data_IF_689202885820
#
_entry.id   IF_689202885820
#
_cell.length_a   1.000
_cell.length_b   1.000
_cell.length_c   1.000
_cell.angle_alpha   90.00
_cell.angle_beta   90.00
_cell.angle_gamma   90.00
#
_symmetry.space_group_name_H-M   'P 1'
#
loop_
_entity.id
_entity.type
_entity.pdbx_description
1 polymer ?
#
# COMPACT_ATOMS: atom_id res chain seq x y z
N UNK A 1 -20.46 -14.49 -12.91
CA UNK A 1 -19.07 -14.96 -13.83
C UNK A 1 -18.00 -15.87 -13.19
N UNK A 2 -17.87 -15.36 -11.90
CA UNK A 2 -16.33 -16.23 -11.58
C UNK A 2 -16.65 -17.06 -10.81
N UNK A 3 -17.95 -17.39 -9.78
CA UNK A 3 -18.75 -18.56 -9.44
C UNK A 3 -18.53 -19.91 -10.78
N UNK A 4 -18.41 -19.36 -11.97
CA UNK A 4 -18.67 -20.89 -12.60
C UNK A 4 -17.11 -20.96 -12.94
N UNK A 5 -16.17 -20.40 -13.16
CA UNK A 5 -14.87 -20.80 -13.61
C UNK A 5 -14.25 -21.12 -11.87
N UNK A 6 -14.89 -21.46 -10.29
CA UNK A 6 -14.74 -21.84 -9.57
C UNK A 6 -15.29 -23.58 -10.04
N UNK A 7 -16.50 -23.17 -10.05
CA UNK A 7 -17.55 -24.46 -10.46
C UNK A 7 -17.35 -25.39 -11.56
N UNK A 8 -16.71 -24.92 -12.70
CA UNK A 8 -15.96 -25.55 -14.03
C UNK A 8 -14.63 -25.81 -13.58
N UNK A 9 -13.96 -25.87 -12.06
CA UNK A 9 -12.15 -26.05 -11.86
C UNK A 9 -11.34 -25.30 -12.59
N UNK A 10 -12.05 -23.84 -13.55
CA UNK A 10 -10.69 -23.46 -13.74
C UNK A 10 -10.27 -22.31 -12.78
N UNK A 11 -10.76 -22.50 -12.10
CA UNK A 11 -10.08 -21.49 -10.66
C UNK A 11 -10.06 -22.48 -9.22
N UNK A 12 -8.91 -22.54 -8.13
CA UNK A 12 -8.53 -23.45 -7.68
C UNK A 12 -8.83 -22.20 -6.56
N UNK A 13 -9.79 -22.01 -5.83
CA UNK A 13 -9.63 -21.20 -4.55
C UNK A 13 -8.90 -21.85 -3.69
N UNK A 14 -7.83 -20.77 -2.96
CA UNK A 14 -6.81 -20.95 -1.77
C UNK A 14 -7.26 -20.04 -0.57
N UNK A 15 -8.15 -20.37 -0.04
CA UNK A 15 -8.62 -19.18 1.71
C UNK A 15 -7.03 -19.06 2.30
N UNK A 16 -6.64 -17.27 2.25
CA UNK A 16 -5.97 -17.18 3.82
C UNK A 16 -6.56 -17.30 5.06
N UNK A 17 -5.91 -17.41 5.89
CA UNK A 17 -6.38 -16.66 7.51
C UNK A 17 -5.55 -15.59 7.73
N UNK A 18 -5.65 -14.82 8.33
CA UNK A 18 -5.44 -13.27 8.40
C UNK A 18 -4.39 -13.59 9.82
N UNK A 19 -3.15 -12.65 9.20
CA UNK A 19 -2.37 -13.53 10.32
C UNK A 19 -1.21 -14.00 10.01
N UNK A 20 -1.87 -15.23 9.49
CA UNK A 20 -0.89 -16.29 9.00
C UNK A 20 -0.50 -16.81 7.53
N UNK A 21 1.19 -16.80 7.79
CA UNK A 21 1.95 -17.40 6.87
C UNK A 21 1.37 -18.09 5.92
N UNK A 22 1.02 -17.89 4.57
CA UNK A 22 0.53 -19.13 3.27
C UNK A 22 2.22 -18.64 2.29
N UNK A 23 2.74 -20.07 2.17
CA UNK A 23 3.38 -20.29 1.54
C UNK A 23 3.12 -20.54 -0.21
N UNK A 24 3.66 -20.16 -0.62
CA UNK A 24 3.65 -20.59 -2.21
C UNK A 24 4.56 -21.09 -2.50
N UNK A 25 5.21 -22.28 -3.61
CA UNK A 25 5.65 -22.96 -3.90
C UNK A 25 7.39 -22.59 -4.26
N UNK A 26 7.38 -21.44 -4.35
CA UNK A 26 8.88 -20.97 -4.68
C UNK A 26 9.16 -20.06 -3.23
N UNK A 27 9.14 -20.48 -2.19
CA UNK A 27 9.51 -20.24 -1.38
C UNK A 27 8.92 -18.92 -0.73
N UNK A 28 7.98 -18.23 -1.96
CA UNK A 28 7.57 -16.63 -1.74
C UNK A 28 6.35 -16.89 0.02
N UNK A 29 6.88 -16.58 1.23
CA UNK A 29 5.86 -16.12 2.00
C UNK A 29 4.75 -14.86 1.74
N UNK A 30 3.27 -15.36 2.53
CA UNK A 30 2.15 -14.29 2.13
C UNK A 30 1.61 -14.18 3.38
N UNK A 31 1.67 -13.56 4.36
CA UNK A 31 0.71 -12.78 5.53
C UNK A 31 -0.05 -12.18 4.91
N UNK A 32 -1.54 -12.14 4.89
CA UNK A 32 -2.77 -11.28 4.72
C UNK A 32 -2.72 -10.38 6.41
N UNK A 33 -2.86 -9.45 6.43
CA UNK A 33 -3.60 -8.63 7.60
C UNK A 33 -4.71 -7.64 7.05
N UNK A 34 -5.41 -7.36 8.31
CA UNK A 34 -7.13 -6.61 7.67
C UNK A 34 -5.96 -5.05 7.85
N UNK A 35 -6.40 -4.10 7.33
CA UNK A 35 -6.24 -2.96 7.15
C UNK A 35 -7.49 -1.98 7.03
N UNK A 36 -8.34 -0.84 7.73
CA UNK A 36 -9.43 0.09 8.14
C UNK A 36 -9.58 0.44 6.24
N UNK A 37 -11.00 -0.34 5.87
CA UNK A 37 -11.60 0.22 4.19
C UNK A 37 -12.61 0.65 4.93
N UNK A 38 -13.61 1.11 4.14
CA UNK A 38 -15.13 1.39 3.60
C UNK A 38 -15.74 -0.19 3.21
N UNK A 39 -16.01 -0.68 4.05
CA UNK A 39 -16.39 -2.31 3.90
C UNK A 39 -17.91 -1.88 3.14
N UNK A 40 -18.29 -2.00 1.66
CA UNK A 40 -19.07 -2.09 1.29
C UNK A 40 -20.02 -3.72 0.82
N UNK A 41 -18.69 -4.49 0.72
CA UNK A 41 -18.79 -5.97 -0.18
C UNK A 41 -17.83 -6.80 0.56
N UNK A 42 -16.77 -6.78 0.69
CA UNK A 42 -15.47 -7.25 1.05
C UNK A 42 -14.22 -6.96 1.96
N UNK A 43 -14.11 -7.72 2.46
CA UNK A 43 -12.63 -6.87 3.76
C UNK A 43 -11.47 -6.88 2.77
N UNK A 44 -10.82 -5.29 3.21
CA UNK A 44 -9.41 -4.97 2.42
C UNK A 44 -8.45 -5.53 3.45
N UNK A 45 -7.30 -5.85 2.72
CA UNK A 45 -6.13 -6.34 3.10
C UNK A 45 -5.00 -5.69 2.54
N UNK A 46 -4.12 -5.74 3.86
CA UNK A 46 -2.37 -5.85 3.17
C UNK A 46 -1.92 -7.02 3.45
N UNK A 47 -0.56 -7.08 2.96
CA UNK A 47 0.64 -7.94 3.05
C UNK A 47 1.17 -7.51 3.56
N UNK A 48 2.35 -8.72 4.10
CA UNK A 48 3.73 -8.69 4.42
C UNK A 48 4.12 -10.28 3.51
N UNK A 49 4.81 -9.86 2.36
CA UNK A 49 5.55 -10.86 1.53
C UNK A 49 7.02 -10.97 1.70
N UNK A 50 7.25 -11.87 2.01
CA UNK A 50 8.88 -12.41 2.06
C UNK A 50 8.95 -13.03 0.62
N UNK A 51 10.42 -12.77 0.28
CA UNK A 51 10.88 -13.76 -0.59
C UNK A 51 12.05 -13.45 -0.70
N UNK A 52 13.02 -14.48 -1.18
CA UNK A 52 14.69 -14.57 -0.65
C UNK A 52 14.60 -13.90 0.68
N UNK A 53 15.39 -13.22 0.81
CA UNK A 53 15.89 -12.58 1.64
C UNK A 53 15.47 -11.15 1.59
N UNK A 54 14.30 -10.99 1.41
CA UNK A 54 13.79 -9.49 1.20
C UNK A 54 12.40 -9.81 1.98
N UNK A 55 11.95 -8.73 2.52
CA UNK A 55 10.61 -8.37 3.15
C UNK A 55 9.46 -7.45 3.25
N UNK A 56 8.82 -7.45 1.99
CA UNK A 56 8.04 -6.27 1.60
C UNK A 56 6.56 -6.34 2.27
N UNK A 57 6.59 -4.96 2.99
CA UNK A 57 5.12 -4.50 3.40
C UNK A 57 4.15 -3.78 2.30
N UNK A 58 2.90 -4.40 1.70
CA UNK A 58 2.20 -3.75 0.90
C UNK A 58 0.78 -3.85 1.06
N UNK A 59 0.13 -2.11 1.03
CA UNK A 59 -0.96 -1.55 1.47
C UNK A 59 -1.05 -0.66 0.38
N UNK A 60 -1.83 -1.35 -0.83
CA UNK A 60 -2.69 -0.33 -1.92
C UNK A 60 -3.64 0.34 -1.43
N UNK A 61 -4.30 0.19 -0.80
CA UNK A 61 -5.67 0.63 -0.23
C UNK A 61 -5.92 0.98 0.99
N UNK A 62 -5.90 1.67 2.26
CA UNK A 62 -6.65 2.13 3.35
C UNK A 62 -6.98 3.15 3.70
N UNK A 63 -8.13 3.50 4.75
CA UNK A 63 -8.83 4.59 4.69
C UNK A 63 -8.29 5.93 5.23
N UNK A 64 -7.37 5.55 6.31
CA UNK A 64 -6.81 6.20 7.44
C UNK A 64 -5.58 5.42 8.45
N UNK A 65 -4.59 5.88 7.99
CA UNK A 65 -3.24 5.29 9.68
C UNK A 65 -3.81 5.14 11.08
N UNK A 66 -4.54 6.65 11.55
CA UNK A 66 -4.96 6.88 12.49
C UNK A 66 -6.35 5.93 13.24
N UNK A 67 -6.89 4.60 11.67
CA UNK A 67 -8.40 4.43 12.22
C UNK A 67 -7.41 2.61 12.29
N UNK A 68 -6.07 2.52 12.01
CA UNK A 68 -5.88 1.32 11.75
C UNK A 68 -5.26 0.39 13.39
N UNK A 69 -5.40 -0.60 13.70
CA UNK A 69 -5.14 -0.93 14.87
C UNK A 69 -3.45 -1.86 14.79
N UNK A 70 -2.65 -1.16 14.11
CA UNK A 70 -1.52 -1.33 13.90
C UNK A 70 -0.38 0.13 13.74
N UNK A 71 0.49 0.26 13.68
CA UNK A 71 1.66 1.39 13.62
C UNK A 71 2.07 1.71 12.62
N UNK A 72 2.30 2.17 11.50
CA UNK A 72 2.57 2.14 10.21
C UNK A 72 4.22 2.28 10.16
N UNK A 73 4.70 3.04 11.28
CA UNK A 73 6.00 3.39 11.57
C UNK A 73 6.61 1.89 12.08
N UNK A 74 6.22 1.05 12.75
CA UNK A 74 6.76 0.21 13.00
C UNK A 74 7.01 -0.97 12.16
N UNK A 75 5.87 -1.20 11.12
CA UNK A 75 5.84 -1.82 10.20
C UNK A 75 6.44 -1.82 9.14
N UNK A 76 6.64 -0.47 8.65
CA UNK A 76 7.74 0.21 7.95
C UNK A 76 9.24 -0.52 8.48
N UNK A 77 9.43 -0.54 9.79
CA UNK A 77 11.12 -0.43 10.55
C UNK A 77 11.19 -2.54 10.00
N UNK A 78 9.77 -2.79 10.43
CA UNK A 78 10.32 -4.05 10.19
C UNK A 78 10.59 -5.36 8.75
N UNK A 79 10.61 -3.99 7.42
CA UNK A 79 10.82 -4.56 6.17
C UNK A 79 11.75 -3.93 5.49
N UNK A 80 11.81 -4.47 4.25
CA UNK A 80 12.82 -3.66 3.23
C UNK A 80 12.49 -2.68 2.19
N UNK A 81 11.26 -2.96 2.02
CA UNK A 81 10.61 -2.01 1.50
C UNK A 81 9.01 -2.30 1.94
N UNK A 82 8.29 -0.53 1.33
CA UNK A 82 7.37 -0.60 1.90
C UNK A 82 6.25 -0.22 1.04
N UNK A 83 5.58 -0.51 0.19
CA UNK A 83 4.19 -0.29 -0.80
C UNK A 83 3.15 0.41 -0.04
N UNK A 84 3.07 1.41 -0.25
CA UNK A 84 1.97 2.59 0.71
C UNK A 84 0.70 3.25 -0.19
N UNK A 85 -0.24 2.96 0.60
CA UNK A 85 -1.75 3.80 -0.66
C UNK A 85 -0.49 5.07 -0.32
N UNK A 86 -1.23 5.65 -2.00
CA UNK A 86 -1.03 7.58 -2.01
C UNK A 86 -2.01 7.49 -3.31
N UNK A 87 -3.51 7.02 -2.89
CA UNK A 87 -4.55 7.56 -3.55
C UNK A 87 -4.44 8.72 -4.40
N UNK A 88 -4.29 9.92 -2.96
CA UNK A 88 -4.35 11.41 -3.35
C UNK A 88 -3.75 11.98 -2.21
N UNK A 89 -2.77 12.61 -3.03
CA UNK A 89 -1.28 13.27 -2.62
C UNK A 89 -1.80 14.58 -1.46
N UNK A 90 -3.20 15.30 -1.78
CA UNK A 90 -3.52 16.15 -0.65
C UNK A 90 -5.06 16.63 -0.98
N UNK A 91 -5.63 17.24 0.17
CA UNK A 91 -7.11 17.22 0.18
C UNK A 91 -7.24 18.16 -1.40
N UNK A 92 -8.60 18.40 -1.69
CA UNK A 92 -8.90 19.17 -2.45
C UNK A 92 -8.55 18.89 -4.13
N UNK A 93 -8.16 17.50 -4.49
CA UNK A 93 -7.87 16.69 -5.74
C UNK A 93 -9.18 16.49 -6.77
N UNK A 94 -10.66 16.08 -6.16
CA UNK A 94 -11.60 15.88 -6.45
C UNK A 94 -12.46 17.00 -6.62
N UNK A 95 -12.45 17.83 -7.96
CA UNK A 95 -13.19 18.68 -7.57
C UNK A 95 -14.93 18.70 -7.57
N UNK A 96 -15.39 19.26 -6.68
CA UNK A 96 -17.19 19.11 -6.25
C UNK A 96 -16.82 17.52 -5.19
N UNK A 97 -16.40 17.01 -4.64
CA UNK A 97 -16.21 16.27 -3.79
C UNK A 97 -15.68 16.36 -2.01
N UNK A 98 -16.49 16.15 -1.55
CA UNK A 98 -15.94 16.02 0.16
C UNK A 98 -15.05 14.88 0.14
N UNK A 99 -13.67 14.82 0.35
CA UNK A 99 -12.83 13.58 0.25
C UNK A 99 -12.61 13.30 2.02
N UNK A 100 -13.45 13.41 2.84
CA UNK A 100 -13.81 13.07 3.71
C UNK A 100 -14.49 12.18 3.75
N UNK A 101 -15.46 11.75 2.59
CA UNK A 101 -16.40 10.62 2.26
C UNK A 101 -15.84 9.69 0.96
N UNK A 102 -14.47 9.99 0.77
CA UNK A 102 -13.62 9.02 -0.23
C UNK A 102 -12.50 9.01 0.94
N UNK A 103 -12.26 7.72 1.79
CA UNK A 103 -10.93 7.89 2.65
C UNK A 103 -9.97 7.33 2.05
N UNK A 104 -9.23 8.09 2.34
CA UNK A 104 -7.24 7.90 2.08
C UNK A 104 -6.67 8.53 2.85
N UNK A 105 -4.95 7.77 3.18
CA UNK A 105 -4.29 9.11 3.54
C UNK A 105 -3.64 9.53 2.36
N UNK A 106 -3.76 10.88 3.22
CA UNK A 106 -2.66 11.67 2.12
C UNK A 106 -1.31 11.67 1.74
N UNK A 107 -0.78 11.70 0.45
CA UNK A 107 0.77 11.45 0.70
C UNK A 107 1.24 12.56 1.37
N UNK A 108 0.76 13.94 1.82
CA UNK A 108 1.15 15.03 2.65
C UNK A 108 0.65 14.42 3.84
N UNK A 109 0.08 13.75 4.63
CA UNK A 109 -0.37 13.43 5.94
C UNK A 109 0.53 12.47 5.92
N UNK A 110 0.77 10.78 5.36
CA UNK A 110 1.76 9.98 5.15
C UNK A 110 3.13 10.59 5.49
N UNK A 111 3.79 11.40 4.46
CA UNK A 111 4.84 12.39 4.76
C UNK A 111 5.18 12.89 6.09
N UNK A 112 4.27 13.87 6.95
CA UNK A 112 4.20 14.32 7.92
C UNK A 112 4.08 12.95 9.39
N UNK A 113 3.82 12.23 8.60
CA UNK A 113 3.34 10.67 9.91
C UNK A 113 4.44 10.24 10.22
N UNK A 114 5.49 10.35 9.13
CA UNK A 114 6.81 9.69 9.55
C UNK A 114 7.84 10.54 9.42
N UNK A 115 7.38 11.76 9.56
CA UNK A 115 9.01 12.71 9.12
C UNK A 115 10.13 12.34 10.25
N UNK A 116 9.65 11.82 11.28
CA UNK A 116 10.76 11.35 12.56
C UNK A 116 11.19 10.11 12.56
N UNK A 117 11.34 9.70 11.43
CA UNK A 117 11.71 8.46 11.08
C UNK A 117 13.49 8.76 10.83
N UNK A 118 14.11 8.01 10.72
CA UNK A 118 15.63 8.14 10.27
C UNK A 118 15.02 8.00 8.71
N UNK A 119 16.44 8.42 8.02
CA UNK A 119 16.06 8.32 6.59
C UNK A 119 16.51 7.41 5.76
N UNK A 120 16.96 6.53 6.52
CA UNK A 120 16.87 4.46 6.16
C UNK A 120 15.83 4.19 5.97
N UNK A 121 14.59 4.55 6.82
CA UNK A 121 13.80 3.78 6.86
C UNK A 121 12.36 4.42 6.02
N UNK A 122 12.88 5.72 5.72
CA UNK A 122 11.77 6.90 5.25
C UNK A 122 12.29 6.53 3.42
N UNK A 123 13.82 6.30 3.10
CA UNK A 123 14.10 5.09 1.77
C UNK A 123 12.92 3.68 1.38
N UNK A 124 12.65 3.20 2.27
CA UNK A 124 11.93 1.77 2.54
C UNK A 124 10.66 2.20 1.47
N UNK A 125 10.36 3.56 1.78
CA UNK A 125 8.75 3.83 1.02
C UNK A 125 8.62 4.03 -0.13
N UNK A 126 7.72 3.31 -0.53
CA UNK A 126 7.47 3.82 -1.95
C UNK A 126 6.01 4.16 -2.62
N UNK A 127 5.12 5.23 -2.46
CA UNK A 127 4.23 5.71 -2.99
C UNK A 127 3.16 4.82 -3.89
N UNK A 128 2.36 4.83 -3.91
CA UNK A 128 1.39 3.96 -5.38
C UNK A 128 -0.15 4.21 -5.13
N UNK A 129 -0.65 3.52 -5.69
CA UNK A 129 -1.71 3.34 -6.10
C UNK A 129 -2.46 4.76 -6.66
N UNK A 130 -1.78 5.04 -7.32
CA UNK A 130 -2.10 6.99 -7.74
C UNK A 130 -3.90 6.81 -8.35
N UNK A 131 -4.76 7.53 -7.76
CA UNK A 131 -5.59 8.48 -8.40
C UNK A 131 -5.14 8.95 -9.17
N UNK A 132 -5.77 8.69 -10.89
CA UNK A 132 -5.06 9.61 -12.30
C UNK A 132 -5.02 11.10 -11.73
N UNK A 133 -5.84 12.09 -10.60
CA UNK A 133 -5.55 13.05 -10.83
C UNK A 133 -4.30 13.72 -9.63
N UNK A 134 -3.37 12.26 -9.13
CA UNK A 134 -2.68 12.66 -8.28
C UNK A 134 -1.31 13.10 -8.93
N UNK A 135 -1.04 14.39 -8.21
CA UNK A 135 0.14 15.14 -9.08
C UNK A 135 1.46 14.67 -9.46
N UNK A 136 1.60 13.52 -8.52
CA UNK A 136 3.18 12.68 -8.63
C UNK A 136 3.28 12.01 -10.19
N UNK A 137 1.81 12.01 -10.75
CA UNK A 137 1.59 11.08 -11.82
C UNK A 137 2.40 12.55 -13.07
N UNK A 138 2.28 13.67 -13.06
CA UNK A 138 2.51 14.47 -13.99
C UNK A 138 3.02 15.88 -13.27
N UNK A 139 2.95 16.07 -12.23
CA UNK A 139 3.79 17.34 -11.77
C UNK A 139 5.61 17.25 -11.06
N UNK A 140 6.41 17.78 -11.79
CA UNK A 140 7.53 17.20 -11.52
C UNK A 140 8.18 18.04 -10.37
N UNK A 141 7.65 18.73 -9.67
CA UNK A 141 7.62 19.56 -8.59
C UNK A 141 7.26 19.18 -7.15
N UNK A 142 5.84 18.17 -7.56
CA UNK A 142 5.48 17.56 -6.68
C UNK A 142 6.28 16.44 -6.42
N UNK A 143 6.42 15.46 -7.24
CA UNK A 143 7.38 14.23 -7.27
C UNK A 143 8.70 14.74 -6.49
N UNK A 144 9.22 16.33 -6.89
CA UNK A 144 10.47 16.56 -6.51
C UNK A 144 11.01 16.98 -4.66
N UNK A 145 9.59 17.16 -4.31
CA UNK A 145 9.20 17.51 -2.76
C UNK A 145 9.25 16.20 -2.49
N UNK A 146 9.03 15.23 -3.08
CA UNK A 146 8.55 13.86 -2.29
C UNK A 146 9.69 12.81 -2.00
N UNK A 147 10.88 12.88 -2.73
CA UNK A 147 12.35 12.82 -2.83
C UNK A 147 13.24 13.70 -2.03
N UNK A 148 12.82 14.77 -2.29
CA UNK A 148 13.87 15.54 -0.75
C UNK A 148 13.39 15.04 0.35
N UNK A 149 11.96 14.73 0.78
CA UNK A 149 11.68 14.42 1.91
C UNK A 149 12.42 12.76 2.44
N UNK A 150 13.02 11.94 0.78
CA UNK A 150 13.66 10.77 1.32
C UNK A 150 12.72 9.42 1.03
N UNK A 151 11.78 9.70 0.32
CA UNK A 151 10.65 8.94 0.27
C UNK A 151 10.87 8.47 -1.36
N UNK A 152 10.24 7.11 -2.00
CA UNK A 152 10.21 7.03 -3.51
C UNK A 152 8.69 6.95 -3.98
N UNK A 153 8.52 7.04 -4.89
CA UNK A 153 7.31 6.84 -5.77
C UNK A 153 7.83 5.66 -6.84
N UNK A 154 6.72 4.74 -6.40
CA UNK A 154 6.65 3.90 -7.30
C UNK A 154 5.79 3.94 -8.94
N UNK A 155 6.58 3.32 -9.80
CA UNK A 155 6.33 3.21 -11.37
C UNK A 155 5.70 2.51 -12.02
N UNK A 156 4.81 2.55 -13.02
CA UNK A 156 4.72 1.28 -14.19
C UNK A 156 5.94 0.65 -14.56
N UNK A 157 6.19 -1.01 -14.95
CA UNK A 157 7.26 -1.33 -14.66
C UNK A 157 8.47 -1.59 -14.11
N UNK A 158 8.38 -1.10 -12.71
CA UNK A 158 9.12 -1.05 -11.99
C UNK A 158 9.42 -2.43 -11.85
N UNK A 159 10.66 -2.81 -11.04
CA UNK A 159 11.21 -4.44 -10.90
C UNK A 159 12.26 -4.08 -9.99
N UNK A 160 11.96 -5.21 -8.48
CA UNK A 160 13.02 -5.33 -7.68
C UNK A 160 13.67 -6.35 -7.98
N UNK A 161 14.65 -6.58 -8.16
CA UNK A 161 15.27 -7.95 -8.45
C UNK A 161 16.09 -8.27 -6.71
N UNK A 162 16.08 -9.65 -6.58
CA UNK A 162 16.38 -10.17 -5.91
C UNK A 162 16.76 -11.55 -6.30
#
# INVERSE_FOLDING_TARGET
PWSQLVDLGNIKLVSLTADSIFWLENQIGVRAFEVPHRDEFSETVGFDIKASDLNFLFIPDIDKWEKWDRDIREEIKAVDYAFVDATFFDNGELPNRDMSEIPHPFVVETISLLDTMESVEKSKVYFMHFNHTNPLLFDESARKRVWEQGFNIAREGARIEF
#
